data_IF_900799236089
#
_entry.id   IF_900799236089
#
_cell.length_a   1.000
_cell.length_b   1.000
_cell.length_c   1.000
_cell.angle_alpha   90.00
_cell.angle_beta   90.00
_cell.angle_gamma   90.00
#
_symmetry.space_group_name_H-M   'P 1'
#
loop_
_entity.id
_entity.type
_entity.pdbx_description
1 polymer ?
#
# COMPACT_ATOMS: atom_id res chain seq x y z
N UNK A 1 -7.77 -9.17 7.17
CA UNK A 1 -8.17 -8.21 7.85
C UNK A 1 -9.05 -8.03 7.00
N UNK A 2 -10.10 -7.49 7.32
CA UNK A 2 -11.23 -7.08 6.28
C UNK A 2 -11.20 -5.14 6.20
N UNK A 3 -11.48 -4.62 5.10
CA UNK A 3 -11.10 -3.30 4.82
C UNK A 3 -11.46 -1.81 5.54
N UNK A 4 -11.89 -1.85 6.76
CA UNK A 4 -12.09 -0.74 7.46
C UNK A 4 -11.15 -0.49 8.28
N UNK A 5 -10.88 1.04 7.97
CA UNK A 5 -9.94 2.07 8.84
C UNK A 5 -10.85 3.19 9.72
N UNK A 6 -10.39 3.33 11.19
CA UNK A 6 -10.96 3.62 11.65
C UNK A 6 -10.66 4.81 12.15
N UNK A 7 -11.23 6.30 12.36
CA UNK A 7 -10.57 7.64 13.47
C UNK A 7 -11.33 7.46 14.55
N UNK A 8 -10.50 7.92 15.48
CA UNK A 8 -10.73 8.10 17.20
C UNK A 8 -10.36 9.29 17.56
N UNK A 9 -11.86 10.17 18.13
CA UNK A 9 -11.36 11.25 18.71
C UNK A 9 -10.40 10.88 19.97
N UNK A 10 -9.32 12.56 19.93
CA UNK A 10 -8.65 12.19 21.26
C UNK A 10 -8.57 12.08 22.51
N UNK A 11 -10.42 11.99 22.69
CA UNK A 11 -10.22 11.54 24.08
C UNK A 11 -10.27 9.65 24.31
N UNK A 12 -10.48 9.48 22.68
CA UNK A 12 -10.46 8.34 22.71
C UNK A 12 -12.43 6.91 22.78
N UNK A 13 -12.68 8.46 22.87
CA UNK A 13 -14.51 8.24 23.14
C UNK A 13 -15.46 7.70 22.15
N UNK A 14 -15.55 8.44 21.46
CA UNK A 14 -15.96 8.41 19.69
C UNK A 14 -14.45 7.72 18.85
N UNK A 15 -15.16 6.32 18.06
CA UNK A 15 -15.04 5.83 17.19
C UNK A 15 -15.72 5.39 16.05
N UNK A 16 -15.18 6.24 14.85
CA UNK A 16 -15.64 6.24 13.59
C UNK A 16 -15.46 5.34 12.53
N UNK A 17 -15.69 5.03 11.55
CA UNK A 17 -15.09 4.35 10.52
C UNK A 17 -15.19 5.61 9.75
N UNK A 18 -13.37 5.60 9.05
CA UNK A 18 -12.98 6.38 8.35
C UNK A 18 -13.38 6.02 6.78
N UNK A 19 -12.59 4.59 6.71
CA UNK A 19 -12.89 4.70 5.31
C UNK A 19 -12.94 3.10 5.00
N UNK A 20 -13.71 2.27 4.50
CA UNK A 20 -13.61 1.12 4.29
C UNK A 20 -13.47 1.10 2.17
N UNK A 21 -12.27 -0.25 2.63
CA UNK A 21 -11.80 -0.30 1.12
C UNK A 21 -12.89 -1.21 1.00
N UNK A 22 -13.66 -2.32 0.94
CA UNK A 22 -14.75 -3.03 1.07
C UNK A 22 -16.11 -2.20 0.27
N UNK A 23 -16.28 -0.77 0.57
CA UNK A 23 -17.49 0.05 0.25
C UNK A 23 -16.85 0.46 -0.70
N UNK A 24 -18.18 1.00 -2.03
CA UNK A 24 -18.60 1.69 -2.67
C UNK A 24 -17.70 0.47 -3.94
N UNK A 25 -18.21 0.92 -4.87
CA UNK A 25 -17.58 0.49 -6.63
C UNK A 25 -16.28 1.41 -6.59
N UNK A 26 -15.15 1.18 -5.64
CA UNK A 26 -13.79 1.38 -5.82
C UNK A 26 -12.70 0.42 -6.69
N UNK A 27 -13.69 -0.74 -7.10
CA UNK A 27 -13.04 -1.75 -7.88
C UNK A 27 -11.85 -2.51 -7.09
N UNK A 28 -11.74 -2.44 -5.92
CA UNK A 28 -10.52 -3.13 -5.14
C UNK A 28 -11.73 -4.59 -4.47
N UNK A 29 -11.83 -5.54 -5.21
CA UNK A 29 -12.47 -6.39 -3.93
C UNK A 29 -11.26 -7.18 -3.27
N UNK A 30 -11.22 -6.74 -1.93
CA UNK A 30 -10.08 -7.31 -0.64
C UNK A 30 -10.55 -8.78 -0.77
N UNK A 31 -9.63 -9.41 -0.93
CA UNK A 31 -9.42 -10.87 -0.52
C UNK A 31 -8.83 -11.56 0.91
N UNK A 32 -9.81 -11.94 1.87
CA UNK A 32 -9.29 -12.07 3.22
C UNK A 32 -9.57 -13.64 3.57
N UNK A 33 -9.51 -14.41 2.06
CA UNK A 33 -9.72 -15.84 2.45
C UNK A 33 -8.54 -16.70 3.67
N UNK A 34 -7.47 -16.22 3.41
CA UNK A 34 -6.41 -16.71 4.59
C UNK A 34 -5.82 -16.08 5.74
N UNK A 35 -5.33 -16.29 6.59
CA UNK A 35 -5.14 -15.15 7.94
C UNK A 35 -4.38 -14.19 7.50
N UNK A 36 -3.46 -14.25 6.72
CA UNK A 36 -2.52 -13.48 6.12
C UNK A 36 -2.79 -12.60 4.83
N UNK A 37 -4.14 -12.46 4.72
CA UNK A 37 -4.81 -11.55 3.17
C UNK A 37 -5.61 -10.60 4.08
N UNK A 38 -5.34 -9.92 3.31
CA UNK A 38 -7.04 -8.34 3.37
C UNK A 38 -6.09 -7.13 3.55
N UNK A 39 -6.29 -6.19 4.06
CA UNK A 39 -5.79 -5.01 4.61
C UNK A 39 -4.62 -5.09 5.62
N UNK A 40 -3.57 -5.32 4.89
CA UNK A 40 -2.03 -5.04 5.86
C UNK A 40 -1.72 -4.21 6.38
N UNK A 41 -1.62 -2.83 5.74
CA UNK A 41 -1.01 -1.83 6.09
C UNK A 41 -1.42 -0.44 5.73
N UNK A 42 -1.57 0.91 6.52
CA UNK A 42 -1.74 1.76 6.29
C UNK A 42 -0.57 2.92 6.59
N UNK A 43 -0.13 4.13 5.87
CA UNK A 43 0.54 5.41 6.11
C UNK A 43 0.17 6.69 5.77
N UNK A 44 0.00 7.88 6.57
CA UNK A 44 -0.47 8.89 6.08
C UNK A 44 1.39 9.55 5.51
N UNK A 45 1.23 10.66 4.69
CA UNK A 45 2.22 11.13 3.85
C UNK A 45 2.82 12.11 4.63
N UNK A 46 4.02 12.43 5.14
CA UNK A 46 4.40 13.64 6.30
C UNK A 46 3.73 14.79 6.30
N UNK A 47 3.37 15.37 4.94
CA UNK A 47 2.73 16.46 4.68
C UNK A 47 1.48 16.39 4.48
N UNK A 48 0.77 15.71 5.28
CA UNK A 48 -0.78 14.79 4.90
C UNK A 48 -1.70 16.08 5.46
N UNK A 49 -1.55 16.70 6.47
CA UNK A 49 -2.06 18.28 6.82
C UNK A 49 -1.56 19.15 6.79
N UNK A 50 -1.01 19.42 5.53
CA UNK A 50 -0.01 21.02 5.37
C UNK A 50 -0.25 21.17 3.71
N UNK A 51 -1.58 22.18 4.10
CA UNK A 51 -2.44 22.60 2.60
C UNK A 51 -1.25 23.16 1.63
N UNK A 52 -1.00 23.33 0.55
CA UNK A 52 -1.12 23.82 -0.42
C UNK A 52 0.74 22.49 -0.96
N UNK A 53 0.80 22.01 -0.27
CA UNK A 53 1.62 21.01 -0.39
C UNK A 53 1.66 19.85 -1.34
N UNK A 54 2.28 19.21 -1.88
CA UNK A 54 2.27 17.77 -2.79
C UNK A 54 1.46 16.82 -2.24
N UNK A 55 1.85 16.58 -1.10
CA UNK A 55 1.25 15.57 0.29
C UNK A 55 0.45 16.18 0.92
N UNK A 56 -0.62 16.62 0.59
CA UNK A 56 -1.65 17.06 1.50
C UNK A 56 -2.73 16.20 0.87
N UNK A 57 -3.38 15.65 2.16
CA UNK A 57 -4.55 15.00 2.06
C UNK A 57 -4.32 13.70 1.76
N UNK A 58 -3.17 13.16 1.24
CA UNK A 58 -2.44 11.63 0.61
C UNK A 58 -2.35 10.82 1.73
N UNK A 59 -2.37 9.24 1.82
CA UNK A 59 -2.58 8.13 2.74
C UNK A 59 -2.15 7.37 1.80
N UNK A 60 -1.72 6.59 1.90
CA UNK A 60 -1.71 5.34 1.58
C UNK A 60 -2.05 3.94 2.13
N UNK A 61 -2.85 2.32 1.33
CA UNK A 61 -2.74 1.18 1.69
C UNK A 61 -2.18 0.07 1.24
N UNK A 62 -2.05 -0.74 1.86
CA UNK A 62 -1.53 -1.94 1.30
C UNK A 62 -2.41 -3.10 1.64
N UNK A 63 -2.90 -3.43 0.51
CA UNK A 63 -4.62 -4.92 0.89
C UNK A 63 -4.10 -5.66 -0.35
N UNK A 64 -4.50 -6.97 -0.34
CA UNK A 64 -4.49 -7.98 -1.12
C UNK A 64 -5.85 -7.63 -2.15
N UNK A 65 -6.36 -8.23 -2.69
CA UNK A 65 -7.54 -8.09 -3.64
C UNK A 65 -7.44 -9.73 -4.75
N UNK A 66 -8.88 -9.87 -4.86
CA UNK A 66 -9.01 -10.98 -5.99
C UNK A 66 -8.67 -10.65 -7.29
N UNK A 67 -8.94 -9.46 -7.73
CA UNK A 67 -8.75 -9.01 -8.71
C UNK A 67 -7.26 -8.80 -9.69
N UNK A 68 -6.94 -9.79 -10.07
CA UNK A 68 -5.77 -10.32 -10.98
C UNK A 68 -5.74 -9.69 -12.13
N UNK A 69 -6.25 -8.36 -12.37
CA UNK A 69 -5.51 -8.14 -13.69
C UNK A 69 -4.29 -7.59 -14.16
N UNK A 70 -3.81 -7.76 -15.65
CA UNK A 70 -2.69 -7.58 -16.01
C UNK A 70 -2.46 -6.00 -16.18
N UNK A 71 -1.26 -5.72 -16.52
CA UNK A 71 0.16 -6.50 -15.62
C UNK A 71 0.08 -6.16 -14.51
N UNK A 72 0.47 -6.91 -13.44
CA UNK A 72 1.57 -6.47 -12.60
C UNK A 72 2.82 -6.06 -12.77
N UNK A 73 3.34 -5.12 -11.86
CA UNK A 73 4.83 -4.81 -11.44
C UNK A 73 5.61 -5.68 -11.44
N UNK A 74 5.35 -6.35 -10.54
CA UNK A 74 6.49 -7.35 -9.69
C UNK A 74 5.67 -8.34 -9.74
N UNK A 75 5.93 -9.70 -10.55
CA UNK A 75 5.40 -11.36 -10.73
C UNK A 75 6.84 -11.93 -10.24
N UNK A 76 6.12 -13.46 -9.53
CA UNK A 76 6.86 -14.22 -8.74
C UNK A 76 7.63 -15.29 -10.29
N UNK A 77 7.02 -15.09 -11.22
CA UNK A 77 7.55 -16.04 -12.72
C UNK A 77 6.99 -17.22 -12.58
N UNK A 78 6.25 -18.17 -11.39
CA UNK A 78 5.69 -18.99 -11.40
C UNK A 78 3.89 -18.84 -11.62
N UNK A 79 3.62 -20.66 -12.42
CA UNK A 79 2.51 -20.49 -13.00
C UNK A 79 1.25 -20.43 -12.30
N UNK A 80 1.18 -20.11 -10.83
CA UNK A 80 0.22 -19.65 -10.56
C UNK A 80 0.25 -17.93 -9.65
N UNK A 81 -1.05 -17.47 -10.24
CA UNK A 81 -1.45 -16.22 -9.33
C UNK A 81 -2.44 -16.36 -8.61
N UNK A 82 -2.94 -16.42 -7.29
CA UNK A 82 -3.48 -16.81 -6.32
C UNK A 82 -4.79 -15.58 -6.24
N UNK A 83 -4.04 -14.23 -6.29
CA UNK A 83 -4.32 -13.13 -5.79
C UNK A 83 -3.34 -12.05 -6.32
N UNK A 84 -3.71 -10.71 -6.01
CA UNK A 84 -2.56 -9.64 -6.44
C UNK A 84 -2.77 -9.13 -4.63
N UNK A 85 -1.46 -8.32 -4.56
CA UNK A 85 -1.16 -7.22 -3.26
C UNK A 85 -0.85 -6.12 -4.34
N UNK A 86 -1.72 -4.98 -3.53
CA UNK A 86 -1.59 -3.64 -4.44
C UNK A 86 -1.34 -2.73 -3.57
N UNK A 87 -0.54 -1.48 -3.57
CA UNK A 87 -0.51 -0.39 -3.06
C UNK A 87 -1.47 0.61 -3.56
N UNK A 88 -2.28 1.33 -2.88
CA UNK A 88 -2.97 2.19 -3.40
C UNK A 88 -2.92 3.73 -2.44
N UNK A 89 -2.87 4.49 -3.64
CA UNK A 89 -2.81 6.26 -2.85
C UNK A 89 -4.17 6.47 -2.82
N UNK A 90 -4.74 7.32 -1.99
CA UNK A 90 -5.37 7.79 -1.42
C UNK A 90 -5.44 9.31 -1.40
N UNK A 91 -6.32 10.35 -1.59
CA UNK A 91 -6.68 11.68 -1.46
C UNK A 91 -7.93 12.54 -0.39
N UNK A 92 -7.96 12.64 0.70
CA UNK A 92 -9.13 13.21 1.50
C UNK A 92 -9.10 14.67 0.85
N UNK A 93 -10.39 15.09 0.67
CA UNK A 93 -10.11 16.46 0.78
C UNK A 93 -10.20 17.61 1.72
N UNK A 94 -10.70 16.68 2.81
CA UNK A 94 -10.49 17.47 4.19
C UNK A 94 -9.95 16.52 4.73
N UNK A 95 -8.52 16.60 5.16
CA UNK A 95 -7.72 15.88 6.08
C UNK A 95 -8.14 15.91 7.52
N UNK A 96 -9.43 16.60 8.08
CA UNK A 96 -9.03 17.05 9.36
C UNK A 96 -10.61 16.06 9.43
N UNK A 97 -11.42 15.97 8.39
CA UNK A 97 -12.95 14.85 9.11
C UNK A 97 -12.42 14.06 9.47
N UNK A 98 -13.72 13.07 10.06
CA UNK A 98 -13.19 11.98 10.90
C UNK A 98 -13.90 10.76 10.28
N UNK A 99 -14.48 10.95 8.66
CA UNK A 99 -14.90 10.47 7.66
C UNK A 99 -14.24 10.76 6.43
N UNK A 100 -13.63 9.65 5.54
CA UNK A 100 -12.78 10.11 4.35
C UNK A 100 -13.97 10.23 3.41
N UNK A 101 -13.46 11.69 2.22
CA UNK A 101 -14.86 12.35 1.86
C UNK A 101 -13.60 12.47 0.34
N UNK A 102 -12.65 11.65 -0.20
CA UNK A 102 -12.27 12.16 -1.23
C UNK A 102 -12.80 10.87 -2.37
N UNK A 103 -12.30 10.72 -3.35
CA UNK A 103 -12.50 9.93 -4.62
C UNK A 103 -11.81 8.22 -4.56
N UNK A 104 -12.12 7.75 -5.54
CA UNK A 104 -11.83 6.39 -5.72
C UNK A 104 -9.77 6.85 -5.73
N UNK A 105 -9.05 5.61 -5.01
CA UNK A 105 -7.72 5.45 -5.64
C UNK A 105 -7.02 5.47 -6.30
N UNK A 106 -6.01 5.86 -6.30
CA UNK A 106 -4.99 5.52 -7.24
C UNK A 106 -4.38 4.41 -7.45
N UNK A 107 -3.79 3.25 -8.09
CA UNK A 107 -2.84 2.15 -8.22
C UNK A 107 -1.48 2.87 -8.03
N UNK A 108 -0.66 2.48 -7.69
CA UNK A 108 0.43 3.01 -7.88
C UNK A 108 1.52 1.91 -7.88
N UNK A 109 1.36 0.50 -7.03
CA UNK A 109 2.59 -0.99 -7.37
C UNK A 109 1.22 -2.06 -7.40
N UNK A 110 1.29 -2.81 -7.86
CA UNK A 110 0.74 -4.05 -7.71
C UNK A 110 1.37 -5.23 -8.37
N UNK A 111 1.81 -6.56 -6.64
CA UNK A 111 2.24 -7.70 -6.79
C UNK A 111 1.46 -8.93 -7.35
N UNK A 112 1.57 -9.54 -7.88
CA UNK A 112 0.99 -11.07 -8.05
C UNK A 112 1.93 -12.03 -7.11
N UNK A 113 0.59 -12.49 -6.65
CA UNK A 113 1.30 -13.17 -5.17
C UNK A 113 0.66 -14.71 -5.91
N UNK A 114 1.91 -15.77 -5.44
CA UNK A 114 2.02 -16.96 -6.04
C UNK A 114 1.46 -17.78 -4.72
N UNK A 115 0.58 -17.53 -3.76
CA UNK A 115 0.06 -18.30 -2.57
C UNK A 115 0.00 -17.57 -1.70
N UNK A 116 -1.24 -18.15 -0.78
CA UNK A 116 -2.12 -16.92 0.00
C UNK A 116 -1.44 -16.66 1.31
N UNK A 117 -0.05 -16.98 1.49
CA UNK A 117 0.33 -16.09 2.90
C UNK A 117 1.80 -15.61 2.38
N UNK A 118 2.58 -14.84 3.06
CA UNK A 118 3.44 -14.35 3.39
C UNK A 118 3.26 -13.13 2.09
N UNK A 119 2.28 -12.47 2.05
CA UNK A 119 2.13 -11.18 0.92
C UNK A 119 2.54 -10.05 1.21
N UNK A 120 2.77 -10.02 2.66
CA UNK A 120 3.71 -8.29 3.33
C UNK A 120 2.86 -8.37 4.30
N UNK A 121 2.70 -7.06 4.84
CA UNK A 121 3.69 -6.17 4.93
C UNK A 121 3.02 -5.12 5.39
N UNK A 122 4.34 -3.85 5.87
CA UNK A 122 4.07 -2.75 6.23
C UNK A 122 4.19 -1.75 5.83
N UNK A 123 3.62 -0.06 6.06
CA UNK A 123 3.86 1.12 5.22
C UNK A 123 4.98 1.79 6.04
N UNK A 124 5.65 2.29 5.86
CA UNK A 124 6.16 3.91 6.86
C UNK A 124 6.81 4.31 5.91
N UNK A 125 7.23 6.21 6.49
CA UNK A 125 7.72 7.61 6.19
C UNK A 125 8.62 7.31 7.54
N UNK A 126 9.87 7.98 6.68
CA UNK A 126 10.82 7.98 7.59
C UNK A 126 10.42 9.46 8.58
N UNK A 127 9.99 9.08 10.28
CA UNK A 127 9.81 9.76 11.08
C UNK A 127 10.33 11.20 11.65
N UNK A 128 11.83 11.09 11.34
CA UNK A 128 13.02 11.47 11.52
C UNK A 128 13.02 12.76 10.44
N UNK A 129 12.55 12.11 9.37
CA UNK A 129 13.07 13.32 7.85
C UNK A 129 11.99 14.78 8.08
N UNK A 130 13.00 15.70 7.63
CA UNK A 130 12.61 17.26 7.95
C UNK A 130 12.19 17.42 6.45
N UNK A 131 11.73 18.60 5.78
CA UNK A 131 11.53 19.26 4.39
C UNK A 131 12.40 19.41 3.77
N UNK A 132 13.37 18.97 2.71
CA UNK A 132 14.56 19.39 2.27
C UNK A 132 15.74 18.61 2.57
N UNK A 133 15.31 16.78 3.47
CA UNK A 133 15.86 15.97 3.04
C UNK A 133 15.52 14.79 2.61
N UNK A 134 16.82 14.56 1.51
CA UNK A 134 16.69 13.76 0.61
C UNK A 134 15.57 12.45 0.61
N UNK A 135 15.53 11.73 2.02
CA UNK A 135 14.51 10.53 2.31
C UNK A 135 13.07 11.46 2.93
N UNK A 136 12.38 12.46 3.00
CA UNK A 136 11.27 13.16 3.09
C UNK A 136 10.50 12.76 2.21
N UNK A 137 9.12 12.41 2.36
CA UNK A 137 8.26 11.95 1.72
C UNK A 137 8.44 10.85 0.93
N UNK A 138 9.49 10.13 1.65
CA UNK A 138 9.40 8.46 0.99
C UNK A 138 8.96 7.38 1.73
N UNK A 139 8.39 6.74 0.85
CA UNK A 139 7.59 5.43 1.37
C UNK A 139 8.35 4.40 1.28
N UNK A 140 8.04 3.59 2.67
CA UNK A 140 9.00 2.14 2.95
C UNK A 140 7.47 1.05 2.97
N UNK A 141 7.97 0.52 2.15
CA UNK A 141 7.56 -0.58 1.80
C UNK A 141 7.67 -1.92 1.91
N UNK A 142 7.90 -2.71 2.70
CA UNK A 142 7.85 -3.98 2.92
C UNK A 142 7.13 -5.31 2.30
N UNK A 143 7.60 -5.97 1.46
CA UNK A 143 7.35 -7.23 0.59
C UNK A 143 8.12 -8.26 0.95
N UNK A 144 7.14 -9.15 1.14
CA UNK A 144 7.37 -10.79 2.15
C UNK A 144 7.91 -11.71 0.51
N UNK A 145 7.99 -12.82 0.87
CA UNK A 145 8.68 -13.79 -0.08
C UNK A 145 7.75 -14.19 -1.12
N UNK A 146 6.55 -13.76 -1.07
CA UNK A 146 5.32 -14.54 -1.53
C UNK A 146 4.81 -15.86 -1.49
N UNK A 147 5.63 -16.72 -0.41
CA UNK A 147 4.67 -17.82 0.47
C UNK A 147 5.17 -19.18 0.30
N UNK A 148 4.66 -19.82 1.14
CA UNK A 148 4.96 -21.28 1.56
C UNK A 148 6.05 -21.36 2.26
N UNK A 149 6.56 -22.60 2.94
CA UNK A 149 7.31 -22.61 4.37
C UNK A 149 9.01 -22.99 3.43
N UNK A 150 9.97 -22.05 4.07
CA UNK A 150 11.39 -22.46 2.91
C UNK A 150 11.55 -21.71 1.35
N UNK A 151 11.14 -20.70 1.11
CA UNK A 151 10.80 -19.77 0.13
C UNK A 151 11.61 -20.89 -1.58
N UNK A 152 10.09 -21.55 -1.38
CA UNK A 152 10.09 -22.59 -2.85
C UNK A 152 10.09 -22.30 -4.17
N UNK A 153 10.39 -20.67 -4.38
CA UNK A 153 10.15 -19.79 -5.84
C UNK A 153 11.59 -19.19 -5.87
N UNK A 154 12.41 -19.54 -3.89
CA UNK A 154 13.58 -18.46 -3.64
C UNK A 154 14.06 -17.42 -4.53
N UNK A 155 12.97 -16.95 -3.72
CA UNK A 155 12.31 -15.20 -4.16
C UNK A 155 13.02 -14.46 -3.23
N UNK A 156 13.25 -14.45 -2.03
CA UNK A 156 13.91 -13.25 -1.08
C UNK A 156 15.49 -13.24 -1.18
N UNK A 157 16.16 -14.52 -1.69
CA UNK A 157 17.24 -14.06 -1.35
C UNK A 157 17.78 -13.46 -3.35
N UNK A 158 17.38 -13.60 -4.00
CA UNK A 158 16.89 -13.29 -5.51
C UNK A 158 16.99 -12.04 -5.54
N UNK A 159 18.08 -11.04 -5.70
CA UNK A 159 18.61 -9.55 -5.96
C UNK A 159 17.56 -8.84 -7.39
N UNK A 160 17.33 -10.02 -8.17
CA UNK A 160 16.86 -9.51 -8.93
C UNK A 160 14.84 -9.49 -9.27
N UNK A 161 14.05 -10.35 -7.41
CA UNK A 161 13.20 -9.81 -7.35
C UNK A 161 12.88 -9.11 -6.61
N UNK A 162 11.44 -8.18 -6.55
CA UNK A 162 11.14 -7.19 -5.02
C UNK A 162 10.48 -7.79 -3.98
N UNK A 163 10.48 -9.36 -4.29
CA UNK A 163 9.79 -10.15 -3.29
C UNK A 163 10.94 -10.08 -1.88
N UNK A 164 10.42 -10.75 -1.02
CA UNK A 164 11.41 -10.18 0.46
C UNK A 164 12.18 -9.49 -0.14
N UNK A 165 11.73 -8.15 -0.35
CA UNK A 165 12.41 -6.76 0.09
C UNK A 165 11.56 -6.12 0.86
N UNK A 166 12.68 -5.06 1.18
CA UNK A 166 12.23 -3.18 1.86
C UNK A 166 12.65 -2.51 0.19
N UNK A 167 11.24 -2.21 -0.21
CA UNK A 167 10.98 -1.13 -1.34
C UNK A 167 11.23 0.31 -0.37
N UNK A 168 11.62 1.59 -1.11
CA UNK A 168 11.73 2.73 -1.04
C UNK A 168 11.29 3.39 -2.43
N UNK A 169 10.06 4.09 -2.17
CA UNK A 169 9.71 4.91 -3.44
C UNK A 169 9.87 6.23 -2.78
N UNK A 170 9.39 7.12 -3.88
CA UNK A 170 8.58 8.53 -3.85
C UNK A 170 7.42 8.40 -4.58
N UNK A 171 5.99 8.11 -3.58
CA UNK A 171 4.97 7.94 -3.93
C UNK A 171 4.21 9.18 -4.83
N UNK A 172 4.67 10.70 -5.04
CA UNK A 172 5.05 11.56 -5.65
C UNK A 172 5.28 11.51 -7.03
N UNK A 173 6.30 11.21 -7.01
CA UNK A 173 6.76 10.80 -8.22
C UNK A 173 6.63 10.17 -9.41
N UNK A 174 7.13 9.80 -10.70
CA UNK A 174 6.52 9.64 -11.72
C UNK A 174 7.23 8.75 -12.70
N UNK A 175 8.87 8.65 -12.06
CA UNK A 175 9.86 8.28 -13.25
C UNK A 175 9.93 6.32 -13.40
N UNK A 176 9.12 6.04 -12.39
CA UNK A 176 8.67 4.06 -12.70
C UNK A 176 8.17 3.72 -13.78
N UNK A 177 8.61 2.67 -14.12
CA UNK A 177 7.95 1.82 -15.57
C UNK A 177 6.93 1.80 -15.60
N UNK A 178 5.78 1.76 -14.63
CA UNK A 178 4.27 1.82 -14.92
C UNK A 178 4.06 3.59 -14.72
N UNK A 179 4.66 4.68 -14.58
CA UNK A 179 4.47 6.03 -14.32
C UNK A 179 3.60 6.27 -13.10
N UNK A 180 3.43 5.63 -12.17
CA UNK A 180 2.69 5.95 -11.28
C UNK A 180 3.55 6.56 -9.93
N UNK A 181 4.57 5.84 -9.55
CA UNK A 181 5.67 6.12 -8.99
C UNK A 181 6.85 6.93 -8.83
N UNK A 182 7.90 6.94 -8.48
CA UNK A 182 9.37 7.57 -7.95
C UNK A 182 9.87 6.37 -7.56
N UNK A 183 11.35 6.23 -8.53
CA UNK A 183 12.51 5.87 -8.27
C UNK A 183 13.49 6.93 -7.34
N UNK A 184 13.69 6.51 -6.47
CA UNK A 184 14.40 7.64 -5.83
C UNK A 184 15.95 7.41 -6.28
N UNK A 185 16.77 8.13 -6.33
CA UNK A 185 18.15 8.25 -6.93
C UNK A 185 18.48 7.44 -5.26
#
# INVERSE_FOLDING_TARGET
>A
MRGPLYSVSYNGVTVTQYLDLNEHDWGIPIISSWSEQGFQSFAFHPQFNDPGTPGFGKFYTLTDTSDTRPPADFTSGGDSNSHDTVLLEWTAEHPEAVTYDGGPPRELIRYEQPVGNHNGGHLAFKSIASPGDAEFGLLYMGAADGGDGGDPLNLAQNLGSAFGKILRLDPLGSNSTNGEYGIPA
#
